data_IF_001484325808
#
_entry.id   IF_001484325808
#
_cell.length_a   1.000
_cell.length_b   1.000
_cell.length_c   1.000
_cell.angle_alpha   90.00
_cell.angle_beta   90.00
_cell.angle_gamma   90.00
#
_symmetry.space_group_name_H-M   'P 1'
#
loop_
_entity.id
_entity.type
_entity.pdbx_description
1 polymer ?
#
# COMPACT_ATOMS: atom_id res chain seq x y z
N UNK A 1 1.74 -19.05 -27.93
CA UNK A 1 0.69 -18.61 -26.94
C UNK A 1 0.89 -20.00 -26.01
N UNK A 2 0.97 -19.00 -25.18
CA UNK A 2 1.81 -19.84 -23.44
C UNK A 2 0.14 -20.21 -22.71
N UNK A 3 0.16 -21.95 -23.08
CA UNK A 3 -1.22 -22.11 -22.17
C UNK A 3 -0.65 -21.80 -20.45
N UNK A 4 -1.78 -21.48 -20.04
CA UNK A 4 -1.17 -21.92 -18.65
C UNK A 4 -0.79 -21.26 -17.73
N UNK A 5 -0.82 -19.68 -18.11
CA UNK A 5 0.10 -18.55 -17.17
C UNK A 5 -1.11 -17.92 -16.28
N UNK A 6 -0.70 -18.12 -15.07
CA UNK A 6 -1.43 -17.65 -14.18
C UNK A 6 -1.35 -16.40 -13.51
N UNK A 7 -2.28 -15.18 -13.47
CA UNK A 7 -2.26 -14.05 -12.88
C UNK A 7 -3.25 -14.08 -11.72
N UNK A 8 -2.11 -13.22 -10.69
CA UNK A 8 -3.05 -12.78 -9.81
C UNK A 8 -4.24 -11.12 -9.64
N UNK A 9 -5.20 -11.64 -9.33
CA UNK A 9 -6.28 -10.94 -9.89
C UNK A 9 -6.66 -10.08 -8.43
N UNK A 10 -6.44 -8.98 -7.82
CA UNK A 10 -6.96 -8.09 -6.36
C UNK A 10 -8.06 -7.47 -7.13
N UNK A 11 -9.09 -7.92 -6.59
CA UNK A 11 -10.28 -7.09 -6.42
C UNK A 11 -10.31 -5.81 -5.20
N UNK A 12 -10.68 -4.93 -5.61
CA UNK A 12 -10.66 -3.50 -4.56
C UNK A 12 -11.90 -3.81 -4.11
N UNK A 13 -12.67 -3.20 -3.50
CA UNK A 13 -14.44 -3.44 -3.19
C UNK A 13 -14.96 -2.01 -2.92
N UNK A 14 -14.89 -1.27 -3.20
CA UNK A 14 -15.44 0.36 -2.84
C UNK A 14 -17.26 -0.14 -2.87
N UNK A 15 -17.34 0.62 -1.63
CA UNK A 15 -18.61 1.00 -1.09
C UNK A 15 -19.34 -0.25 -0.59
N UNK A 16 -18.47 -1.39 0.07
CA UNK A 16 -19.09 -2.78 0.14
C UNK A 16 -19.21 -1.86 1.99
N UNK A 17 -20.27 -2.70 2.62
CA UNK A 17 -20.92 -3.30 3.98
C UNK A 17 -19.91 -3.63 4.69
N UNK A 18 -19.29 -3.17 5.56
CA UNK A 18 -18.46 -3.83 6.05
C UNK A 18 -17.05 -4.51 5.97
N UNK A 19 -15.95 -4.20 6.02
CA UNK A 19 -14.46 -4.80 6.31
C UNK A 19 -13.96 -5.61 5.14
N UNK A 20 -14.09 -5.58 4.15
CA UNK A 20 -13.65 -6.59 3.21
C UNK A 20 -13.29 -5.66 1.83
N UNK A 21 -11.99 -4.83 2.02
CA UNK A 21 -11.83 -3.62 1.22
C UNK A 21 -11.38 -4.69 -0.20
N UNK A 22 -10.64 -5.89 -0.03
CA UNK A 22 -9.62 -6.59 -1.13
C UNK A 22 -9.92 -7.67 -0.92
N UNK A 23 -10.22 -8.42 -2.07
CA UNK A 23 -10.18 -9.94 -2.37
C UNK A 23 -9.25 -10.45 -3.40
N UNK A 24 -8.51 -11.51 -3.12
CA UNK A 24 -7.37 -11.93 -4.07
C UNK A 24 -7.61 -13.44 -4.91
N UNK A 25 -7.68 -13.66 -5.94
CA UNK A 25 -7.84 -14.75 -6.44
C UNK A 25 -6.82 -14.87 -7.59
N UNK A 26 -6.27 -16.22 -7.64
CA UNK A 26 -5.41 -16.94 -8.73
C UNK A 26 -6.04 -17.57 -9.83
N UNK A 27 -6.32 -16.34 -10.73
CA UNK A 27 -6.85 -16.48 -11.73
C UNK A 27 -6.34 -17.03 -13.22
N UNK A 28 -6.24 -18.33 -14.09
CA UNK A 28 -6.03 -18.19 -15.50
C UNK A 28 -6.29 -17.43 -16.30
N UNK A 29 -4.80 -16.55 -16.50
CA UNK A 29 -5.43 -15.78 -18.07
C UNK A 29 -6.05 -15.94 -18.86
N UNK A 30 -6.49 -17.19 -18.91
CA UNK A 30 -8.00 -17.23 -20.55
C UNK A 30 -8.85 -16.89 -19.72
N UNK A 31 -9.45 -17.18 -18.34
CA UNK A 31 -10.45 -17.01 -17.70
C UNK A 31 -10.47 -15.65 -17.52
N UNK A 32 -9.79 -14.42 -17.35
CA UNK A 32 -10.00 -13.10 -17.24
C UNK A 32 -11.25 -12.59 -18.71
N UNK A 33 -12.18 -13.45 -18.98
CA UNK A 33 -13.54 -12.71 -19.83
C UNK A 33 -14.08 -12.11 -19.10
N UNK A 34 -14.55 -11.06 -20.00
CA UNK A 34 -15.63 -10.23 -19.33
C UNK A 34 -16.81 -10.92 -18.91
N UNK A 35 -17.62 -12.37 -19.37
CA UNK A 35 -18.49 -13.09 -18.96
C UNK A 35 -18.37 -14.43 -17.18
N UNK A 36 -17.37 -13.90 -17.48
CA UNK A 36 -16.42 -14.44 -15.88
C UNK A 36 -16.29 -13.32 -14.79
N UNK A 37 -15.59 -12.26 -15.36
CA UNK A 37 -15.35 -10.94 -14.54
C UNK A 37 -17.17 -10.57 -14.01
N UNK A 38 -18.40 -10.85 -14.86
CA UNK A 38 -19.47 -10.39 -14.43
C UNK A 38 -19.79 -11.20 -13.60
N UNK A 39 -19.89 -12.99 -13.90
CA UNK A 39 -20.00 -13.92 -12.70
C UNK A 39 -19.44 -13.67 -11.34
N UNK A 40 -18.41 -13.38 -11.43
CA UNK A 40 -17.34 -12.73 -10.39
C UNK A 40 -17.84 -11.59 -9.33
N UNK A 41 -18.25 -10.49 -10.29
CA UNK A 41 -19.00 -9.48 -9.24
C UNK A 41 -20.05 -9.97 -8.92
N UNK A 42 -20.69 -10.30 -9.38
CA UNK A 42 -22.19 -11.31 -8.72
C UNK A 42 -22.11 -11.52 -7.75
N UNK A 43 -21.09 -12.36 -7.74
CA UNK A 43 -20.78 -13.48 -6.32
C UNK A 43 -20.35 -12.45 -5.19
N UNK A 44 -20.05 -11.12 -5.33
CA UNK A 44 -19.21 -10.16 -4.41
C UNK A 44 -20.51 -9.26 -3.82
N UNK A 45 -21.48 -9.32 -4.52
CA UNK A 45 -23.02 -8.89 -4.31
C UNK A 45 -23.05 -7.08 -4.82
N UNK A 46 -21.88 -7.34 -6.01
CA UNK A 46 -21.98 -6.29 -7.05
C UNK A 46 -23.33 -6.26 -8.04
N UNK A 47 -24.11 -5.32 -8.19
CA UNK A 47 -25.17 -5.74 -9.58
C UNK A 47 -25.16 -5.13 -10.98
N UNK A 48 -25.85 -5.04 -12.03
CA UNK A 48 -25.47 -5.14 -13.29
C UNK A 48 -25.09 -3.14 -13.03
N UNK A 49 -25.65 -2.72 -12.14
CA UNK A 49 -25.60 -1.33 -12.58
C UNK A 49 -24.48 -0.59 -11.89
N UNK A 50 -23.77 -1.44 -10.90
CA UNK A 50 -22.29 -1.29 -10.33
C UNK A 50 -21.40 -0.75 -11.74
N UNK A 51 -20.19 -0.69 -10.76
CA UNK A 51 -19.17 -0.12 -11.71
C UNK A 51 -18.02 -1.23 -11.93
N UNK A 52 -17.01 -1.64 -12.64
CA UNK A 52 -16.42 -2.40 -12.74
C UNK A 52 -15.09 -2.23 -13.59
N UNK A 53 -13.90 -2.05 -12.90
CA UNK A 53 -13.08 -1.23 -13.66
C UNK A 53 -11.53 -2.10 -13.52
N UNK A 54 -10.31 -1.91 -14.16
CA UNK A 54 -9.19 -1.84 -13.71
C UNK A 54 -7.93 -0.86 -14.20
N UNK A 55 -7.14 -1.12 -12.87
CA UNK A 55 -6.16 0.16 -12.86
C UNK A 55 -5.30 -0.55 -14.27
N UNK A 56 -4.90 0.60 -15.26
CA UNK A 56 -3.74 0.26 -16.19
C UNK A 56 -2.58 0.92 -15.39
N UNK A 57 -1.40 0.64 -16.02
CA UNK A 57 -0.09 1.12 -15.27
C UNK A 57 -0.11 2.58 -16.50
N UNK A 58 0.72 3.40 -16.08
CA UNK A 58 0.99 5.00 -16.92
C UNK A 58 2.38 5.14 -16.72
N UNK A 59 3.07 4.14 -15.31
CA UNK A 59 4.03 4.63 -15.23
C UNK A 59 4.27 4.06 -13.37
N UNK A 60 5.34 4.40 -13.18
CA UNK A 60 5.46 3.95 -11.75
C UNK A 60 5.04 3.92 -10.79
N UNK A 61 4.16 4.95 -10.68
CA UNK A 61 3.40 5.74 -9.53
C UNK A 61 2.21 5.92 -9.72
N UNK A 62 1.63 5.94 -10.91
CA UNK A 62 0.04 6.16 -11.48
C UNK A 62 -0.28 5.35 -12.21
N UNK A 63 -1.82 5.08 -11.84
CA UNK A 63 -2.22 4.33 -12.98
C UNK A 63 -3.58 4.73 -13.11
N UNK A 64 -3.95 4.65 -14.04
CA UNK A 64 -5.18 5.19 -15.08
C UNK A 64 -6.50 4.18 -15.25
N UNK A 65 -7.73 4.31 -14.11
CA UNK A 65 -8.66 3.48 -14.24
C UNK A 65 -9.58 3.72 -15.22
N UNK A 66 -9.99 2.40 -15.97
CA UNK A 66 -10.30 1.95 -17.49
C UNK A 66 -11.52 1.17 -16.73
N UNK A 67 -12.37 1.90 -17.45
CA UNK A 67 -13.93 1.02 -17.14
C UNK A 67 -13.84 -0.27 -18.28
N UNK A 68 -14.47 -1.36 -17.72
CA UNK A 68 -14.84 -2.45 -18.11
C UNK A 68 -16.49 -2.82 -18.42
N UNK A 69 -17.09 -2.58 -19.70
CA UNK A 69 -18.51 -3.08 -20.28
C UNK A 69 -18.66 -3.66 -21.13
N UNK A 70 -17.61 -3.94 -21.41
CA UNK A 70 -17.82 -4.78 -22.91
C UNK A 70 -16.49 -5.96 -22.91
N UNK A 71 -16.95 -7.41 -23.73
CA UNK A 71 -15.40 -8.13 -24.35
C UNK A 71 -14.07 -7.18 -24.82
N UNK A 72 -14.33 -6.13 -26.00
CA UNK A 72 -13.25 -5.61 -26.04
C UNK A 72 -12.51 -4.98 -24.53
N UNK A 73 -12.98 -4.11 -23.68
CA UNK A 73 -12.19 -3.45 -22.60
C UNK A 73 -11.73 -4.97 -21.89
N UNK A 74 -12.39 -5.97 -22.05
CA UNK A 74 -11.63 -7.24 -20.98
C UNK A 74 -10.22 -7.44 -21.70
N UNK A 75 -10.85 -7.62 -22.94
CA UNK A 75 -9.55 -7.71 -24.23
C UNK A 75 -8.44 -6.86 -23.93
N UNK A 76 -9.18 -5.58 -23.90
CA UNK A 76 -7.95 -4.84 -23.86
C UNK A 76 -7.13 -4.64 -22.71
N UNK A 77 -7.93 -5.02 -21.57
CA UNK A 77 -7.25 -4.68 -19.91
C UNK A 77 -6.12 -6.09 -19.49
N UNK A 78 -6.37 -7.11 -20.91
CA UNK A 78 -5.52 -8.79 -21.20
C UNK A 78 -4.19 -8.10 -21.74
N UNK A 79 -4.39 -7.44 -22.97
CA UNK A 79 -4.04 -6.94 -23.49
C UNK A 79 -2.71 -5.88 -23.16
N UNK A 80 -3.47 -5.19 -22.12
CA UNK A 80 -2.61 -4.00 -22.04
C UNK A 80 -1.87 -4.48 -20.77
N UNK A 81 -1.83 -5.46 -19.74
CA UNK A 81 -1.28 -6.28 -18.57
C UNK A 81 -0.21 -7.34 -18.71
N UNK A 82 -0.36 -7.92 -20.10
CA UNK A 82 0.51 -8.94 -20.54
C UNK A 82 1.97 -9.02 -20.04
N UNK A 83 2.54 -8.36 -19.59
CA UNK A 83 3.81 -8.31 -18.94
C UNK A 83 3.69 -8.52 -17.36
N UNK A 84 2.45 -7.68 -17.34
CA UNK A 84 2.07 -8.51 -15.54
C UNK A 84 1.85 -9.33 -14.82
N UNK A 85 2.22 -9.60 -13.56
CA UNK A 85 1.86 -10.47 -12.92
C UNK A 85 0.77 -10.86 -12.12
N UNK A 86 0.46 -9.38 -11.96
CA UNK A 86 -1.22 -8.89 -11.28
C UNK A 86 -2.12 -8.05 -12.22
N UNK A 87 -2.92 -8.61 -12.19
CA UNK A 87 -4.21 -7.26 -12.28
C UNK A 87 -5.13 -6.76 -11.45
N UNK A 88 -5.03 -5.57 -11.18
CA UNK A 88 -6.02 -4.30 -10.18
C UNK A 88 -7.22 -4.32 -10.51
N UNK A 89 -8.23 -5.06 -9.92
CA UNK A 89 -9.60 -4.87 -10.62
C UNK A 89 -10.31 -3.60 -9.53
N UNK A 90 -11.44 -3.22 -9.83
CA UNK A 90 -11.97 -1.97 -8.43
C UNK A 90 -13.48 -2.17 -9.09
N UNK A 91 -14.36 -2.43 -7.92
CA UNK A 91 -15.32 -2.65 -8.27
C UNK A 91 -16.00 -1.35 -7.08
N UNK A 92 -17.01 -0.54 -8.19
CA UNK A 92 -17.71 0.38 -6.86
C UNK A 92 -19.41 0.34 -7.39
N UNK A 93 -19.83 0.98 -6.25
CA UNK A 93 -21.35 1.30 -6.80
C UNK A 93 -21.73 2.29 -7.43
N UNK A 94 -20.63 3.47 -7.19
CA UNK A 94 -20.82 4.63 -7.72
C UNK A 94 -20.04 4.89 -8.93
N UNK A 95 -19.87 5.60 -10.17
CA UNK A 95 -19.10 5.88 -10.81
C UNK A 95 -18.33 6.35 -10.75
N UNK A 96 -17.06 6.47 -10.73
CA UNK A 96 -15.57 7.07 -10.34
C UNK A 96 -15.41 8.25 -10.91
N UNK A 97 -15.43 9.47 -10.80
CA UNK A 97 -15.16 10.29 -11.52
C UNK A 97 -13.84 10.55 -11.69
N UNK A 98 -12.64 10.37 -10.74
CA UNK A 98 -11.54 10.57 -10.72
C UNK A 98 -10.63 9.20 -10.94
N UNK A 99 -10.27 8.93 -12.62
CA UNK A 99 -9.71 8.42 -13.22
C UNK A 99 -8.06 7.98 -13.15
N UNK A 100 -7.49 9.27 -12.40
CA UNK A 100 -6.03 8.83 -11.77
C UNK A 100 -6.19 7.76 -10.33
N UNK A 101 -5.40 7.34 -10.02
CA UNK A 101 -5.22 6.72 -8.89
C UNK A 101 -3.93 6.37 -8.79
N UNK A 102 -3.76 7.54 -7.14
CA UNK A 102 -1.99 6.48 -6.55
C UNK A 102 -2.13 4.89 -6.59
N UNK A 103 -0.99 4.50 -7.02
CA UNK A 103 -0.58 3.26 -6.71
C UNK A 103 0.81 3.13 -6.28
N UNK A 104 0.77 1.67 -5.24
CA UNK A 104 1.91 1.26 -4.86
C UNK A 104 2.82 0.96 -5.60
N UNK A 105 4.22 1.66 -5.16
CA UNK A 105 4.85 1.18 -6.92
C UNK A 105 5.28 0.14 -6.34
N UNK A 106 5.29 -0.81 -7.29
CA UNK A 106 5.65 -2.15 -7.83
C UNK A 106 7.27 -2.45 -7.22
N UNK A 107 6.86 -3.76 -5.96
CA UNK A 107 8.31 -4.04 -5.31
C UNK A 107 8.63 -4.61 -6.55
N UNK A 108 10.46 -4.03 -6.27
CA UNK A 108 11.26 -4.34 -7.71
C UNK A 108 11.02 -5.95 -7.66
N UNK A 109 11.41 -6.48 -9.10
CA UNK A 109 11.87 -7.67 -9.24
C UNK A 109 13.22 -7.94 -8.51
N UNK A 110 13.15 -9.31 -7.87
CA UNK A 110 14.08 -10.12 -7.36
C UNK A 110 15.52 -9.88 -7.86
N UNK A 111 15.80 -10.16 -8.94
CA UNK A 111 16.80 -9.74 -10.00
C UNK A 111 17.21 -8.38 -10.62
N UNK A 112 16.45 -7.23 -9.78
CA UNK A 112 17.63 -6.22 -10.16
C UNK A 112 18.87 -6.44 -9.57
N UNK A 113 20.02 -6.27 -10.61
CA UNK A 113 21.88 -6.18 -10.03
C UNK A 113 21.56 -5.24 -8.47
N UNK A 114 21.64 -5.59 -7.51
CA UNK A 114 21.69 -4.90 -6.27
C UNK A 114 23.04 -4.88 -6.49
N UNK A 115 22.42 -2.87 -6.78
CA UNK A 115 24.33 -2.27 -6.65
C UNK A 115 24.96 -2.59 -5.20
N UNK A 116 26.37 -3.15 -5.61
CA UNK A 116 27.38 -3.90 -4.39
C UNK A 116 27.61 -3.20 -3.10
N UNK A 117 26.79 -2.19 -2.66
CA UNK A 117 27.49 -1.17 -1.60
C UNK A 117 25.91 -2.04 -0.61
N UNK A 118 25.11 -2.81 -0.89
CA UNK A 118 24.43 -3.35 0.60
C UNK A 118 25.21 -4.43 0.84
N UNK A 119 26.02 -4.00 2.34
CA UNK A 119 26.32 -5.09 2.49
C UNK A 119 25.43 -5.76 3.22
N UNK A 120 25.46 -7.31 3.01
CA UNK A 120 24.29 -8.10 3.98
C UNK A 120 24.77 -7.97 5.00
N UNK A 121 24.41 -6.87 6.27
CA UNK A 121 23.97 -7.23 7.55
C UNK A 121 23.19 -7.73 7.78
N UNK A 122 22.53 -9.39 7.88
CA UNK A 122 21.46 -9.63 8.50
C UNK A 122 20.62 -8.79 9.33
N UNK A 123 19.09 -8.57 9.00
CA UNK A 123 18.58 -8.11 9.62
C UNK A 123 17.95 -8.16 11.15
N UNK A 124 18.73 -9.47 11.61
CA UNK A 124 18.69 -10.40 13.01
C UNK A 124 19.53 -9.51 13.88
N UNK A 125 21.05 -9.41 12.97
CA UNK A 125 22.04 -8.57 14.01
C UNK A 125 21.13 -7.24 14.40
N UNK A 126 20.43 -6.81 14.00
CA UNK A 126 19.83 -5.59 15.09
C UNK A 126 18.42 -6.71 15.85
N UNK A 127 18.55 -8.03 16.30
CA UNK A 127 18.17 -8.41 17.59
C UNK A 127 18.99 -9.13 18.27
N UNK A 128 20.46 -9.11 18.10
CA UNK A 128 21.53 -9.41 18.67
C UNK A 128 22.05 -8.72 19.40
N UNK A 129 22.24 -7.48 19.05
CA UNK A 129 23.01 -5.84 19.83
C UNK A 129 22.38 -6.10 20.80
N UNK A 130 21.04 -5.80 21.47
CA UNK A 130 20.84 -5.84 22.38
C UNK A 130 20.94 -7.11 23.97
N UNK A 131 21.24 -8.50 23.48
CA UNK A 131 21.84 -9.50 23.87
C UNK A 131 23.62 -9.36 24.44
N UNK A 132 24.12 -8.57 23.44
CA UNK A 132 25.49 -8.49 23.65
C UNK A 132 25.66 -7.00 24.20
N UNK A 133 24.99 -6.43 23.87
CA UNK A 133 24.99 -5.15 25.07
C UNK A 133 25.06 -5.41 26.30
N UNK A 134 23.75 -6.24 26.87
CA UNK A 134 23.63 -6.80 28.37
C UNK A 134 24.72 -8.19 28.63
N UNK A 135 25.32 -8.95 27.61
CA UNK A 135 26.38 -9.80 28.56
C UNK A 135 27.66 -8.95 28.34
N UNK A 136 28.15 -7.68 28.14
CA UNK A 136 29.38 -7.33 27.87
C UNK A 136 29.25 -6.12 29.24
N UNK A 137 28.38 -6.22 29.84
CA UNK A 137 27.64 -5.46 31.33
C UNK A 137 27.94 -3.58 31.06
N UNK A 138 27.83 -3.69 30.15
CA UNK A 138 27.78 -1.87 29.41
C UNK A 138 26.56 -1.56 29.56
N UNK A 139 25.99 -1.66 30.80
CA UNK A 139 24.74 -0.65 30.85
C UNK A 139 25.09 0.78 30.19
N UNK A 140 24.78 1.23 29.65
CA UNK A 140 24.65 2.35 28.48
C UNK A 140 23.93 3.65 29.90
N UNK A 141 24.70 3.77 30.82
CA UNK A 141 23.98 5.20 31.64
C UNK A 141 23.96 6.24 30.50
N UNK A 142 22.33 5.97 30.00
CA UNK A 142 22.11 7.34 28.68
C UNK A 142 21.66 8.51 29.40
N UNK A 143 22.51 9.04 29.49
CA UNK A 143 22.44 10.37 30.50
C UNK A 143 22.08 11.01 29.02
N UNK A 144 20.43 11.75 29.63
CA UNK A 144 20.13 12.59 28.72
C UNK A 144 20.03 14.15 29.23
N UNK A 145 21.60 14.35 28.60
CA UNK A 145 22.35 15.55 28.83
C UNK A 145 21.71 17.12 28.05
N UNK A 146 20.97 16.67 27.23
CA UNK A 146 20.05 17.39 26.23
C UNK A 146 18.37 18.17 27.29
N UNK A 147 18.08 17.35 28.41
CA UNK A 147 16.53 17.40 28.83
C UNK A 147 16.83 19.15 29.61
N UNK A 148 17.56 19.53 29.71
CA UNK A 148 17.60 20.92 30.83
C UNK A 148 17.32 21.84 29.59
N UNK A 149 18.34 22.17 28.32
CA UNK A 149 18.69 22.69 27.34
C UNK A 149 17.29 22.91 26.36
N UNK A 150 16.73 21.35 26.50
CA UNK A 150 15.11 21.13 25.90
C UNK A 150 14.01 21.62 26.61
N UNK A 151 14.24 21.56 27.95
CA UNK A 151 13.16 22.45 28.86
C UNK A 151 13.32 23.61 29.12
N UNK A 152 14.30 24.49 29.04
CA UNK A 152 14.67 25.99 28.64
C UNK A 152 13.92 26.61 27.73
N UNK A 153 14.78 25.66 26.56
CA UNK A 153 14.14 26.46 25.54
C UNK A 153 12.75 26.28 25.24
N UNK A 154 11.68 25.58 25.47
CA UNK A 154 10.52 25.12 25.40
C UNK A 154 10.05 26.20 26.50
N UNK A 155 10.67 27.03 27.69
CA UNK A 155 10.00 27.33 28.47
C UNK A 155 9.70 29.17 27.99
N UNK A 156 10.84 29.37 27.22
CA UNK A 156 11.29 30.45 26.61
C UNK A 156 10.28 30.31 25.39
N UNK A 157 9.90 29.85 24.95
CA UNK A 157 9.31 29.58 23.61
C UNK A 157 7.39 29.90 23.95
N UNK A 158 7.41 29.12 25.49
CA UNK A 158 5.71 29.20 26.26
C UNK A 158 5.36 31.02 26.63
N UNK A 159 6.72 31.30 27.26
CA UNK A 159 6.80 32.49 27.77
C UNK A 159 6.56 33.58 26.45
N UNK A 160 6.99 33.67 25.30
CA UNK A 160 6.90 34.49 24.21
C UNK A 160 5.24 33.84 23.83
N UNK A 161 5.20 32.85 23.51
CA UNK A 161 3.85 32.36 23.13
C UNK A 161 2.63 33.10 24.45
N UNK A 162 2.94 33.72 25.55
CA UNK A 162 2.07 34.11 26.59
C UNK A 162 1.23 33.02 27.35
N UNK A 163 1.22 31.90 27.08
CA UNK A 163 1.19 30.53 27.65
C UNK A 163 1.53 29.96 28.49
N UNK A 164 2.57 30.50 29.40
CA UNK A 164 3.53 29.93 30.49
C UNK A 164 3.06 30.10 31.44
N UNK A 165 1.93 31.10 32.01
CA UNK A 165 1.40 32.00 33.11
C UNK A 165 -0.27 30.62 33.16
N UNK A 166 -0.72 29.93 31.72
CA UNK A 166 -1.55 29.63 32.03
C UNK A 166 -1.04 28.08 32.43
N UNK A 167 -0.32 27.63 32.14
CA UNK A 167 0.28 26.38 32.33
C UNK A 167 0.59 26.35 34.12
N UNK A 168 1.45 26.81 34.53
CA UNK A 168 1.66 27.22 35.50
C UNK A 168 0.60 27.34 36.74
N UNK A 169 -0.76 28.28 35.98
CA UNK A 169 -1.56 27.96 36.87
C UNK A 169 -2.47 27.08 37.01
N UNK A 170 -2.14 25.71 36.22
CA UNK A 170 -2.91 24.40 36.00
C UNK A 170 -2.28 23.52 36.93
N UNK A 171 -1.06 24.01 37.27
CA UNK A 171 -0.34 23.11 38.58
C UNK A 171 -0.88 22.69 39.86
N UNK A 172 -1.62 21.60 40.42
CA UNK A 172 -1.96 21.41 41.85
C UNK A 172 -1.07 21.42 43.08
#
# INVERSE_FOLDING_TARGET
MEIGRKMDSVFHLQGAHAGQELIQYEIDWSNLTFGNLLTMKSHMGYGVRDYLYYKRRGGNAVATLKEIDYDVDANSMVVSNADEREVRLVLSRDQVTERNVDITPIKLPRNTPINEYFVDESIDEYKDWPFDLHEQGEAMDLEDKYREDTIETYKEWLRVQGQLDDINACQP
#
